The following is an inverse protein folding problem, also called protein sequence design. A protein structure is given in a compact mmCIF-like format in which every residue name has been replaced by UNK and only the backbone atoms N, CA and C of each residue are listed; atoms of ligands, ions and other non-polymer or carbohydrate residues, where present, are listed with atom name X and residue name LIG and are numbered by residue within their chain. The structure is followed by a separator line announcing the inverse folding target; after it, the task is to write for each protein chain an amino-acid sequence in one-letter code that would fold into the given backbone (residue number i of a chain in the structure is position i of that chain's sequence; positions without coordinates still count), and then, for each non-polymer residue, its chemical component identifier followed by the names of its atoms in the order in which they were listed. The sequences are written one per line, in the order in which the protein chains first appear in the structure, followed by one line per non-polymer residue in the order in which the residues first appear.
data_IF_663240076734
#
_entry.id   IF_663240076734
#
_cell.length_a   1.000
_cell.length_b   1.000
_cell.length_c   1.000
_cell.angle_alpha   90.00
_cell.angle_beta   90.00
_cell.angle_gamma   90.00
#
_symmetry.space_group_name_H-M   'P 1'
#
loop_
_entity.id
_entity.type
_entity.pdbx_description
1 polymer ?
#
# COMPACT_ATOMS: atom_id res chain seq x y z
N UNK A 1 -18.26 24.45 -6.49
CA UNK A 1 -19.41 23.24 -5.96
C UNK A 1 -19.80 22.87 -6.75
N UNK A 2 -20.14 22.92 -8.36
CA UNK A 2 -20.53 22.12 -9.35
C UNK A 2 -19.76 21.01 -9.27
N UNK A 3 -18.28 21.26 -9.40
CA UNK A 3 -17.49 20.58 -9.53
C UNK A 3 -17.26 19.18 -8.93
N UNK A 4 -17.10 19.49 -7.21
CA UNK A 4 -17.71 18.52 -6.39
C UNK A 4 -18.77 17.83 -6.60
N UNK A 5 -19.76 18.23 -7.29
CA UNK A 5 -21.26 17.29 -7.29
C UNK A 5 -20.88 16.47 -8.56
N UNK A 6 -20.11 16.77 -9.82
CA UNK A 6 -20.06 15.83 -11.10
C UNK A 6 -18.87 15.07 -10.20
N UNK A 7 -18.17 15.20 -9.43
CA UNK A 7 -16.72 14.28 -8.83
C UNK A 7 -17.82 13.37 -8.03
N UNK A 8 -18.50 14.02 -7.54
CA UNK A 8 -19.79 12.88 -6.18
C UNK A 8 -20.29 12.31 -7.28
N UNK A 9 -20.68 12.40 -8.26
CA UNK A 9 -22.07 11.59 -9.28
C UNK A 9 -21.49 11.11 -9.70
N UNK A 10 -19.83 11.26 -10.40
CA UNK A 10 -18.79 9.79 -10.89
C UNK A 10 -18.75 8.74 -10.01
N UNK A 11 -18.20 9.07 -8.69
CA UNK A 11 -17.61 8.21 -8.08
C UNK A 11 -19.11 7.69 -7.55
N UNK A 12 -20.36 7.98 -7.43
CA UNK A 12 -21.75 7.23 -6.79
C UNK A 12 -22.34 6.40 -8.10
N UNK A 13 -22.23 6.89 -9.44
CA UNK A 13 -22.11 6.13 -10.69
C UNK A 13 -21.51 4.71 -10.96
N UNK A 14 -20.29 5.02 -11.01
CA UNK A 14 -19.21 4.36 -11.32
C UNK A 14 -18.83 3.41 -10.19
N UNK A 15 -19.67 3.48 -8.64
CA UNK A 15 -19.92 2.31 -7.64
C UNK A 15 -20.10 1.07 -8.34
N UNK A 16 -20.41 1.19 -9.45
CA UNK A 16 -20.30 -0.45 -10.11
C UNK A 16 -19.40 -1.84 -9.23
N UNK A 17 -20.20 -2.16 -8.19
CA UNK A 17 -19.48 -3.26 -7.64
C UNK A 17 -18.67 -4.43 -8.48
N UNK A 18 -17.38 -4.10 -8.35
CA UNK A 18 -16.46 -5.38 -9.35
C UNK A 18 -16.13 -6.06 -8.44
N UNK A 19 -16.78 -7.42 -8.87
CA UNK A 19 -16.60 -8.84 -8.03
C UNK A 19 -15.13 -9.26 -8.26
N UNK A 20 -14.16 -8.88 -7.28
CA UNK A 20 -13.15 -9.25 -7.14
C UNK A 20 -12.64 -10.47 -6.86
N UNK A 21 -12.53 -11.45 -7.77
CA UNK A 21 -11.79 -12.55 -6.91
C UNK A 21 -10.53 -12.66 -6.09
N UNK A 22 -10.36 -12.95 -5.02
CA UNK A 22 -9.17 -12.55 -4.43
C UNK A 22 -8.57 -14.31 -4.33
N UNK A 23 -7.95 -14.82 -4.28
CA UNK A 23 -7.10 -16.39 -4.01
C UNK A 23 -8.68 -17.23 -3.60
N UNK A 24 -9.69 -17.16 -3.65
CA UNK A 24 -10.82 -18.09 -3.04
C UNK A 24 -12.17 -16.85 -2.72
N UNK A 25 -12.00 -15.94 -2.67
CA UNK A 25 -13.15 -15.02 -2.00
C UNK A 25 -13.20 -13.92 -2.77
N UNK A 26 -14.54 -14.27 -2.67
CA UNK A 26 -15.77 -12.92 -3.59
C UNK A 26 -15.55 -11.54 -2.56
N UNK A 27 -15.02 -10.70 -3.38
CA UNK A 27 -15.30 -9.14 -2.59
C UNK A 27 -16.03 -8.21 -3.56
N UNK A 28 -17.28 -8.10 -3.27
CA UNK A 28 -17.92 -7.25 -3.69
C UNK A 28 -17.65 -5.46 -3.44
N UNK A 29 -17.03 -4.84 -3.89
CA UNK A 29 -16.59 -3.85 -3.27
C UNK A 29 -16.73 -2.44 -4.29
N UNK A 30 -16.73 -1.28 -4.69
CA UNK A 30 -16.97 -0.15 -5.71
C UNK A 30 -15.05 -0.43 -5.47
N UNK A 31 -15.23 -0.14 -7.37
CA UNK A 31 -13.46 -0.13 -7.81
C UNK A 31 -12.61 0.95 -7.04
N UNK A 32 -13.04 2.02 -6.64
CA UNK A 32 -12.05 2.95 -6.42
C UNK A 32 -11.67 2.57 -4.93
N UNK A 33 -12.71 1.88 -4.39
CA UNK A 33 -12.39 1.23 -2.80
C UNK A 33 -11.11 0.17 -2.73
N UNK A 34 -11.28 -0.56 -3.89
CA UNK A 34 -10.33 -1.81 -3.86
C UNK A 34 -8.98 -1.37 -4.66
N UNK A 35 -9.09 -0.24 -5.24
CA UNK A 35 -7.40 0.51 -6.08
C UNK A 35 -7.07 0.82 -4.70
N UNK A 36 -7.45 1.71 -3.69
CA UNK A 36 -7.38 2.21 -2.75
C UNK A 36 -6.48 1.22 -1.65
N UNK A 37 -7.55 -0.03 -1.29
CA UNK A 37 -6.55 -1.45 -0.83
C UNK A 37 -4.97 -1.38 -1.59
N UNK A 38 -5.56 -1.75 -2.92
CA UNK A 38 -4.48 -2.22 -3.39
C UNK A 38 -2.67 -0.96 -2.95
N UNK A 39 -3.51 -0.04 -3.05
CA UNK A 39 -2.12 1.07 -3.06
C UNK A 39 -1.93 0.90 -1.56
N UNK A 40 -2.55 1.34 -0.68
CA UNK A 40 -1.90 0.85 0.44
C UNK A 40 -1.11 -0.21 0.94
N UNK A 41 -1.64 -1.89 0.11
CA UNK A 41 -0.59 -3.08 0.26
C UNK A 41 0.54 -3.05 -0.03
N UNK A 42 0.59 -2.25 -1.32
CA UNK A 42 1.63 -2.04 -1.76
C UNK A 42 2.51 -1.13 -1.13
N UNK A 43 2.06 0.00 -0.36
CA UNK A 43 3.14 0.50 0.00
C UNK A 43 3.71 0.32 1.55
N UNK A 44 2.89 -0.64 2.10
CA UNK A 44 3.69 -1.50 3.40
C UNK A 44 4.35 -2.17 2.96
N UNK A 45 4.10 -2.96 2.05
CA UNK A 45 5.05 -4.47 1.48
C UNK A 45 7.00 -3.22 0.95
N UNK A 46 6.26 -2.06 0.45
CA UNK A 46 7.74 -1.10 0.19
C UNK A 46 8.11 -0.38 1.35
N UNK A 47 7.15 -0.30 2.11
CA UNK A 47 7.71 0.58 3.63
C UNK A 47 8.38 -0.59 4.71
N UNK A 48 7.93 -1.51 4.59
CA UNK A 48 8.55 -2.53 5.24
C UNK A 48 9.87 -2.97 4.81
N UNK A 49 10.26 -3.93 3.19
CA UNK A 49 11.25 -3.90 2.64
C UNK A 49 12.10 -2.87 2.90
N UNK A 50 11.79 -1.27 2.51
CA UNK A 50 12.80 -0.46 2.87
C UNK A 50 13.25 -0.47 4.23
N UNK A 51 12.28 -0.79 5.16
CA UNK A 51 12.52 -0.10 6.55
C UNK A 51 13.60 -1.53 7.07
N UNK A 52 13.50 -2.86 6.52
CA UNK A 52 14.65 -4.13 6.94
C UNK A 52 16.01 -3.71 5.97
N UNK A 53 15.70 -3.17 5.21
CA UNK A 53 17.20 -2.95 4.47
C UNK A 53 18.21 -1.68 5.40
N UNK A 54 17.21 -1.03 6.21
CA UNK A 54 17.65 0.50 6.67
C UNK A 54 18.06 -0.45 7.93
N UNK A 55 17.15 -1.02 8.77
CA UNK A 55 17.88 -2.53 10.10
C UNK A 55 19.28 -2.88 9.73
N UNK A 56 18.97 -3.62 8.30
CA UNK A 56 19.99 -4.53 7.73
C UNK A 56 21.54 -3.82 7.77
N UNK A 57 21.36 -2.88 7.58
CA UNK A 57 22.57 -1.67 7.42
C UNK A 57 22.96 -0.96 8.95
N UNK A 58 22.26 -0.48 9.35
CA UNK A 58 22.49 -0.30 10.66
C UNK A 58 23.24 -1.58 11.94
N UNK A 59 22.85 -1.95 11.55
CA UNK A 59 23.12 -3.80 12.21
C UNK A 59 24.90 -3.71 11.68
N UNK A 60 25.03 -3.93 10.46
CA UNK A 60 26.22 -4.21 9.84
C UNK A 60 27.08 -3.00 9.73
N UNK A 61 26.56 -1.81 10.07
CA UNK A 61 28.00 -0.59 10.13
C UNK A 61 28.11 -0.70 11.88
N UNK A 62 27.10 -1.05 13.06
CA UNK A 62 27.49 -1.20 14.70
C UNK A 62 28.45 -2.45 14.51
N UNK A 63 28.76 -3.82 13.43
CA UNK A 63 29.69 -4.42 13.43
C UNK A 63 31.17 -4.66 13.03
N UNK A 64 30.95 -3.43 11.89
CA UNK A 64 31.68 -2.64 11.63
C UNK A 64 32.75 -1.51 12.06
N UNK A 65 31.80 -0.77 12.76
CA UNK A 65 32.60 0.02 14.37
C UNK A 65 33.26 -1.03 15.69
N UNK A 66 32.64 -1.86 15.68
CA UNK A 66 33.25 -3.07 17.03
C UNK A 66 34.78 -3.66 16.65
N UNK A 67 34.70 -4.07 14.95
CA UNK A 67 35.99 -4.45 14.76
C UNK A 67 37.12 -3.48 14.56
N UNK A 68 37.17 -2.30 14.26
CA UNK A 68 37.91 -1.75 13.89
C UNK A 68 38.92 -0.55 15.49
N UNK A 69 37.89 -1.04 16.40
CA UNK A 69 38.89 -0.72 17.69
C UNK A 69 39.98 -1.77 18.45
N UNK A 70 39.69 -2.84 17.39
CA UNK A 70 40.73 -4.05 18.01
C UNK A 70 41.93 -3.89 17.04
#
# INVERSE_FOLDING_TARGET
MLILLLLLVFILQNLDSVTLELFAWDFSLPLGVALLFAAIAGAVIVGLAGGLRILQLRHAANRQRARTVR
#
